data_IF_240876035323
#
_entry.id   IF_240876035323
#
_cell.length_a   1.000
_cell.length_b   1.000
_cell.length_c   1.000
_cell.angle_alpha   90.00
_cell.angle_beta   90.00
_cell.angle_gamma   90.00
#
_symmetry.space_group_name_H-M   'P 1'
#
loop_
_entity.id
_entity.type
_entity.pdbx_description
1 polymer ?
#
# COMPACT_ATOMS: atom_id res chain seq x y z
N UNK A 1 -6.55 -17.73 -10.85
CA UNK A 1 -5.00 -17.86 -11.01
C UNK A 1 -4.83 -17.15 -9.89
N UNK A 2 -3.58 -17.38 -9.30
CA UNK A 2 -2.80 -16.85 -8.42
C UNK A 2 -2.02 -15.62 -8.57
N UNK A 3 -2.42 -14.65 -7.71
CA UNK A 3 -1.53 -13.38 -8.46
C UNK A 3 -0.76 -12.71 -7.18
N UNK A 4 0.22 -12.10 -7.68
CA UNK A 4 0.77 -11.37 -6.99
C UNK A 4 0.59 -10.04 -6.67
N UNK A 5 0.16 -9.30 -5.36
CA UNK A 5 -0.31 -8.14 -5.03
C UNK A 5 0.59 -7.28 -4.55
N UNK A 6 1.21 -5.84 -4.42
CA UNK A 6 1.74 -5.15 -3.57
C UNK A 6 0.60 -4.21 -3.47
N UNK A 7 1.56 -3.41 -1.67
CA UNK A 7 0.75 -2.67 -1.38
C UNK A 7 1.67 -1.42 -0.45
N UNK A 8 1.56 -0.03 -1.03
CA UNK A 8 2.06 0.86 -0.46
C UNK A 8 1.69 1.40 0.77
N UNK A 9 2.19 2.11 1.48
CA UNK A 9 2.10 2.96 2.57
C UNK A 9 3.01 4.26 2.26
N UNK A 10 2.16 5.01 1.45
CA UNK A 10 3.00 6.38 1.19
C UNK A 10 3.38 7.71 2.29
N UNK A 11 4.40 7.67 2.32
CA UNK A 11 4.49 8.74 2.97
C UNK A 11 5.54 9.51 2.05
N UNK A 12 5.85 10.77 2.50
CA UNK A 12 6.78 11.71 2.09
C UNK A 12 7.93 11.43 1.80
N UNK A 13 8.66 11.05 2.71
CA UNK A 13 10.07 10.83 2.91
C UNK A 13 10.15 9.19 3.05
N UNK A 14 9.56 8.36 3.35
CA UNK A 14 9.66 7.19 2.95
C UNK A 14 8.44 5.98 2.98
N UNK A 15 8.37 5.06 2.11
CA UNK A 15 7.24 4.59 1.35
C UNK A 15 7.43 3.19 1.62
N UNK A 16 6.86 2.49 2.73
CA UNK A 16 6.65 1.12 3.44
C UNK A 16 5.95 0.24 1.91
N UNK A 17 6.13 -0.90 2.28
CA UNK A 17 6.17 -1.79 0.82
C UNK A 17 5.39 -2.77 1.19
N UNK A 18 4.40 -3.71 0.77
CA UNK A 18 4.36 -5.33 1.44
C UNK A 18 3.59 -6.43 -0.07
N UNK A 19 3.64 -6.98 0.45
CA UNK A 19 3.44 -8.43 -1.19
C UNK A 19 2.49 -8.87 -0.14
N UNK A 20 1.82 -9.63 -1.05
CA UNK A 20 1.20 -11.02 -0.82
C UNK A 20 0.18 -11.67 -2.12
N UNK A 21 -0.62 -12.64 -1.85
CA UNK A 21 -1.24 -13.28 -3.03
C UNK A 21 -2.29 -13.38 -2.78
N UNK A 22 -3.10 -13.56 -3.97
CA UNK A 22 -4.88 -14.16 -4.07
C UNK A 22 -4.87 -15.67 -3.73
N UNK A 23 -4.20 -16.51 -3.29
CA UNK A 23 -4.13 -17.99 -2.94
C UNK A 23 -4.38 -17.83 -1.24
N UNK A 24 -3.70 -17.32 -0.65
CA UNK A 24 -3.56 -17.67 0.81
C UNK A 24 -4.07 -16.30 1.55
N UNK A 25 -4.21 -15.44 0.77
CA UNK A 25 -4.98 -14.06 0.99
C UNK A 25 -4.44 -13.44 2.12
N UNK A 26 -2.69 -13.72 2.45
CA UNK A 26 -1.49 -13.28 3.54
C UNK A 26 -1.06 -11.91 2.83
N UNK A 27 -0.70 -11.25 3.51
CA UNK A 27 -0.13 -9.73 3.35
C UNK A 27 1.59 -9.81 4.28
N UNK A 28 3.16 -9.67 3.94
CA UNK A 28 3.68 -9.26 4.48
C UNK A 28 4.71 -8.37 3.96
N UNK A 29 5.46 -7.61 4.78
CA UNK A 29 6.60 -6.44 4.43
C UNK A 29 6.81 -6.78 3.81
N UNK A 30 7.85 -6.05 2.79
CA UNK A 30 8.47 -6.34 1.72
C UNK A 30 9.79 -5.93 1.60
N UNK A 31 9.96 -4.28 1.92
CA UNK A 31 10.75 -3.19 2.19
C UNK A 31 10.74 -2.11 2.57
N UNK A 32 10.81 -1.02 2.30
CA UNK A 32 11.18 0.26 2.86
C UNK A 32 12.05 1.05 1.79
N UNK A 33 11.15 1.79 1.10
CA UNK A 33 12.04 3.15 0.15
C UNK A 33 12.08 3.76 1.11
N UNK A 34 13.30 4.67 1.01
CA UNK A 34 13.78 6.04 1.83
C UNK A 34 14.78 6.64 0.66
N UNK A 35 13.62 7.36 -0.24
CA UNK A 35 14.03 8.25 -1.50
C UNK A 35 14.17 9.89 -1.04
N UNK A 36 15.42 9.96 -2.14
CA UNK A 36 15.34 11.73 -1.38
C UNK A 36 14.96 12.20 -2.65
N UNK A 37 14.35 12.03 -3.93
CA UNK A 37 12.95 12.24 -4.89
C UNK A 37 12.61 11.48 -5.54
N UNK A 38 11.77 11.70 -6.43
CA UNK A 38 10.68 10.75 -7.07
C UNK A 38 11.60 10.09 -8.12
N UNK A 39 12.62 10.41 -9.06
CA UNK A 39 12.90 9.68 -9.77
C UNK A 39 13.77 8.27 -9.38
N UNK A 40 14.45 8.29 -8.30
CA UNK A 40 14.78 7.45 -7.04
C UNK A 40 14.01 6.34 -6.61
N UNK A 41 12.81 7.20 -6.32
CA UNK A 41 11.69 6.06 -5.84
C UNK A 41 11.12 5.47 -6.75
N UNK A 42 10.51 6.00 -7.97
CA UNK A 42 10.20 5.23 -9.35
C UNK A 42 10.91 4.41 -10.06
N UNK A 43 12.30 4.56 -9.82
CA UNK A 43 13.13 3.57 -10.41
C UNK A 43 13.25 2.37 -8.91
N UNK A 44 13.23 2.31 -8.11
CA UNK A 44 13.72 1.48 -6.73
C UNK A 44 12.22 0.53 -6.92
N UNK A 45 10.83 0.95 -7.01
CA UNK A 45 9.36 0.06 -7.12
C UNK A 45 9.95 -0.23 -8.33
N UNK A 46 10.44 -0.25 -9.38
CA UNK A 46 9.94 -0.36 -11.06
C UNK A 46 11.17 -2.11 -10.90
N UNK A 47 12.61 -1.71 -9.87
CA UNK A 47 13.05 -2.84 -9.85
C UNK A 47 12.34 -4.08 -9.23
N UNK A 48 11.71 -3.88 -7.92
CA UNK A 48 10.64 -4.25 -7.15
C UNK A 48 9.57 -5.57 -8.41
N UNK A 49 8.90 -4.29 -9.09
CA UNK A 49 8.15 -5.22 -9.59
C UNK A 49 8.41 -5.72 -10.85
N UNK A 50 9.60 -5.22 -11.49
CA UNK A 50 10.30 -6.15 -12.55
C UNK A 50 11.02 -7.97 -11.82
N UNK A 51 11.07 -7.90 -10.34
CA UNK A 51 11.76 -9.19 -9.84
C UNK A 51 10.51 -9.84 -9.63
N UNK A 52 9.55 -9.26 -9.09
CA UNK A 52 8.39 -10.10 -8.49
C UNK A 52 7.10 -10.12 -9.32
N UNK A 53 7.04 -9.34 -10.42
CA UNK A 53 5.92 -9.45 -11.25
C UNK A 53 4.54 -9.17 -10.58
N UNK A 54 4.46 -8.45 -9.62
CA UNK A 54 2.66 -8.37 -9.39
C UNK A 54 1.92 -7.61 -10.41
N UNK A 55 0.74 -8.43 -10.18
CA UNK A 55 -0.39 -8.28 -11.27
C UNK A 55 -1.45 -7.29 -10.70
N UNK A 56 -1.27 -7.00 -9.46
CA UNK A 56 -1.95 -5.68 -9.20
C UNK A 56 -1.16 -4.74 -8.10
N UNK A 57 -1.53 -3.28 -7.43
CA UNK A 57 -0.40 -2.61 -7.02
C UNK A 57 -1.58 -2.05 -6.18
N UNK A 58 -1.70 -1.82 -4.76
CA UNK A 58 -2.89 -1.48 -3.65
C UNK A 58 -1.68 0.30 -2.99
N UNK A 59 -2.71 1.00 -3.21
CA UNK A 59 -1.71 2.37 -1.81
C UNK A 59 -3.02 2.66 -1.11
N UNK A 60 -2.19 2.92 0.10
CA UNK A 60 -3.24 3.60 1.26
C UNK A 60 -3.91 4.67 1.35
N UNK A 61 -4.99 4.91 1.24
CA UNK A 61 -5.64 6.38 1.22
C UNK A 61 -5.79 6.91 2.71
N UNK A 62 -5.23 7.90 2.90
CA UNK A 62 -5.35 8.55 4.32
C UNK A 62 -6.70 8.71 4.41
N UNK A 63 -7.37 8.65 6.02
CA UNK A 63 -9.16 9.19 6.00
C UNK A 63 -8.66 10.22 7.43
N UNK A 64 -8.98 10.97 6.97
CA UNK A 64 -9.30 12.33 7.53
C UNK A 64 -11.00 12.97 8.11
N UNK A 65 -11.48 12.95 9.71
CA UNK A 65 -12.96 13.23 9.29
C UNK A 65 -13.33 14.73 9.97
N UNK A 66 -11.89 15.49 9.69
CA UNK A 66 -11.76 17.46 10.20
C UNK A 66 -10.98 18.00 9.20
N UNK A 67 -10.90 17.20 7.71
CA UNK A 67 -10.56 18.41 6.96
C UNK A 67 -9.41 18.52 6.42
N UNK A 68 -8.12 18.61 7.42
CA UNK A 68 -6.80 19.41 7.32
C UNK A 68 -5.77 18.42 6.99
N UNK A 69 -6.10 17.51 6.20
CA UNK A 69 -5.22 16.30 5.37
C UNK A 69 -5.77 16.23 4.70
N UNK A 70 -6.81 16.93 3.73
CA UNK A 70 -6.62 16.34 2.21
C UNK A 70 -5.52 16.61 1.51
N UNK A 71 -4.29 17.28 1.99
CA UNK A 71 -3.28 17.31 1.44
C UNK A 71 -2.46 15.77 1.31
N UNK A 72 -2.95 15.62 2.22
CA UNK A 72 -2.04 13.71 1.91
C UNK A 72 -2.79 12.95 1.24
N UNK A 73 -3.92 12.74 1.14
CA UNK A 73 -5.01 12.08 0.56
C UNK A 73 -4.63 12.21 -0.78
N UNK A 74 -4.04 13.61 -1.27
CA UNK A 74 -4.04 14.15 -2.54
C UNK A 74 -3.25 13.64 -2.91
N UNK A 75 -1.93 13.82 -2.07
CA UNK A 75 -0.56 13.15 -3.02
C UNK A 75 -0.69 11.33 -2.68
N UNK A 76 -1.26 10.85 -1.48
CA UNK A 76 -1.40 9.00 -2.09
C UNK A 76 -2.19 9.02 -3.43
N UNK A 77 -3.03 9.59 -4.14
CA UNK A 77 -3.96 9.84 -5.37
C UNK A 77 -2.97 9.76 -6.40
N UNK A 78 -2.49 11.11 -6.25
CA UNK A 78 -1.20 11.64 -7.18
C UNK A 78 -0.31 10.34 -7.28
N UNK A 79 0.09 9.73 -6.23
CA UNK A 79 1.37 8.75 -6.03
C UNK A 79 0.52 7.51 -7.08
N UNK A 80 -0.27 6.79 -6.30
CA UNK A 80 -1.64 5.84 -7.36
C UNK A 80 -1.59 5.92 -8.66
N UNK A 81 -1.81 7.59 -9.26
CA UNK A 81 -2.26 8.12 -10.91
C UNK A 81 -0.67 7.86 -11.35
N UNK A 82 0.23 7.90 -10.46
CA UNK A 82 2.04 8.19 -11.13
C UNK A 82 2.60 5.86 -11.13
N UNK A 83 2.09 5.58 -10.09
CA UNK A 83 2.11 4.25 -10.30
C UNK A 83 1.43 3.39 -11.55
N UNK A 84 0.07 4.05 -11.77
CA UNK A 84 -0.69 3.39 -12.96
C UNK A 84 -0.09 3.59 -14.30
N UNK A 85 0.33 5.03 -14.60
CA UNK A 85 0.58 5.53 -15.59
C UNK A 85 2.14 5.05 -16.28
N UNK A 86 3.39 4.58 -14.93
CA UNK A 86 4.64 4.32 -15.02
C UNK A 86 4.75 2.58 -15.49
N UNK A 87 3.92 1.79 -14.74
CA UNK A 87 4.15 0.49 -14.86
C UNK A 87 2.81 -0.54 -15.54
N UNK A 88 1.84 0.61 -15.83
CA UNK A 88 0.49 0.14 -16.66
C UNK A 88 -0.04 -1.01 -15.59
N UNK A 89 0.19 -0.97 -14.46
CA UNK A 89 -0.79 -1.83 -13.90
C UNK A 89 -1.70 -1.57 -13.16
N UNK A 90 -2.78 -2.10 -13.11
CA UNK A 90 -4.23 -1.84 -12.43
C UNK A 90 -3.63 -1.47 -10.60
N UNK A 91 -3.76 -0.14 -9.97
CA UNK A 91 -3.90 0.19 -8.88
C UNK A 91 -5.53 0.41 -8.06
N UNK A 92 -5.45 0.10 -7.16
CA UNK A 92 -6.52 0.55 -6.28
C UNK A 92 -5.98 1.39 -4.69
N UNK A 93 -6.87 2.20 -4.55
CA UNK A 93 -6.87 2.92 -2.98
C UNK A 93 -7.69 2.24 -2.22
N UNK A 94 -7.10 1.72 -0.75
CA UNK A 94 -8.03 1.58 -0.03
C UNK A 94 -7.84 2.34 1.31
N UNK A 95 -8.80 2.49 1.44
CA UNK A 95 -9.65 3.66 2.64
C UNK A 95 -8.98 2.96 4.02
N UNK A 96 -8.21 4.28 4.57
CA UNK A 96 -7.45 3.70 5.91
C UNK A 96 -8.24 3.32 7.21
N UNK A 97 -9.75 3.93 7.09
CA UNK A 97 -11.00 4.11 8.24
C UNK A 97 -10.84 3.18 9.39
N UNK A 98 -10.75 1.72 8.80
CA UNK A 98 -10.96 0.93 9.34
C UNK A 98 -9.98 -0.21 10.65
N UNK A 99 -8.47 0.97 10.26
CA UNK A 99 -7.18 -0.13 11.21
C UNK A 99 -7.63 0.45 12.67
N UNK A 100 -8.09 1.42 12.86
CA UNK A 100 -8.24 1.64 14.33
C UNK A 100 -9.38 0.89 15.30
N UNK A 101 -10.75 0.31 14.66
CA UNK A 101 -11.40 0.08 15.16
C UNK A 101 -11.98 -1.59 15.44
N UNK A 102 -10.83 -2.45 14.71
CA UNK A 102 -11.27 -4.14 14.40
C UNK A 102 -9.80 -4.91 14.76
N UNK A 103 -8.46 -3.95 14.96
CA UNK A 103 -7.64 -4.70 15.50
C UNK A 103 -7.38 -4.30 16.91
N UNK A 104 -7.30 -5.26 17.78
CA UNK A 104 -6.38 -5.57 19.47
C UNK A 104 -5.46 -5.81 19.72
N UNK A 105 -4.35 -4.77 18.31
CA UNK A 105 -3.19 -5.29 18.58
C UNK A 105 -2.21 -3.84 19.01
N UNK A 106 -2.01 -4.49 20.41
CA UNK A 106 -0.97 -3.40 21.23
C UNK A 106 -0.01 -2.42 20.67
N UNK A 107 -0.51 -1.44 21.04
CA UNK A 107 -0.38 -0.13 20.02
C UNK A 107 0.77 0.39 20.48
N UNK A 108 1.64 -0.52 20.59
CA UNK A 108 3.29 -0.54 20.71
C UNK A 108 4.29 -0.57 20.22
N UNK A 109 4.49 -1.55 19.96
CA UNK A 109 5.14 -2.34 19.07
C UNK A 109 5.11 -2.71 17.64
N UNK A 110 3.91 -2.36 16.95
CA UNK A 110 3.66 -2.61 15.02
C UNK A 110 3.45 -1.11 14.59
N UNK A 111 4.62 -0.06 15.17
CA UNK A 111 4.52 1.40 14.74
C UNK A 111 5.80 1.70 13.82
N UNK A 112 5.72 1.15 12.75
CA UNK A 112 6.41 1.41 11.71
C UNK A 112 7.00 1.03 10.36
N UNK A 113 6.76 -0.87 10.30
CA UNK A 113 7.68 -1.72 8.85
C UNK A 113 6.21 -2.34 8.57
N UNK A 114 5.33 -2.11 9.30
CA UNK A 114 4.28 -3.27 9.30
C UNK A 114 2.74 -2.24 8.18
N UNK A 115 2.85 -1.10 8.23
CA UNK A 115 2.06 -0.67 7.53
C UNK A 115 1.18 -1.20 6.28
N UNK A 116 2.25 -0.66 5.30
CA UNK A 116 2.23 -1.20 4.31
C UNK A 116 1.12 -3.18 4.12
N UNK A 117 1.64 -3.79 5.19
CA UNK A 117 1.06 -5.15 5.00
C UNK A 117 -0.32 -5.10 5.42
N UNK A 118 -0.50 -3.97 6.98
CA UNK A 118 -1.68 -4.04 7.47
C UNK A 118 -3.41 -3.96 6.05
N UNK A 119 -2.73 -2.31 4.83
CA UNK A 119 -3.00 -1.87 4.11
C UNK A 119 -3.35 -3.24 2.76
N UNK A 120 -2.53 -3.89 2.68
CA UNK A 120 -2.83 -5.17 2.16
C UNK A 120 -3.34 -6.26 2.29
N UNK A 121 -3.51 -6.52 3.95
CA UNK A 121 -4.37 -7.80 4.71
C UNK A 121 -5.89 -6.80 4.48
N UNK A 122 -6.32 -5.58 4.89
CA UNK A 122 -7.51 -5.04 4.60
C UNK A 122 -8.25 -5.21 3.27
N UNK A 123 -7.15 -4.92 2.07
CA UNK A 123 -7.50 -5.37 0.59
C UNK A 123 -8.18 -7.01 0.52
N UNK A 124 -7.33 -7.86 1.09
CA UNK A 124 -7.55 -8.85 0.87
C UNK A 124 -8.77 -9.91 1.61
N UNK A 125 -9.29 -8.75 2.41
CA UNK A 125 -10.43 -9.16 3.77
C UNK A 125 -11.50 -8.32 3.14
N UNK A 126 -11.84 -7.34 2.60
CA UNK A 126 -12.56 -6.77 1.44
C UNK A 126 -12.70 -7.75 0.54
N UNK A 127 -12.44 -7.87 -0.14
CA UNK A 127 -12.10 -9.02 -1.51
C UNK A 127 -12.71 -10.68 -1.22
N UNK A 128 -12.15 -11.18 0.03
CA UNK A 128 -12.70 -12.36 0.16
C UNK A 128 -14.36 -12.25 1.03
N UNK A 129 -14.78 -10.78 1.76
CA UNK A 129 -15.85 -10.60 2.24
C UNK A 129 -17.17 -10.25 0.71
N UNK A 130 -16.53 -9.92 -0.54
CA UNK A 130 -17.36 -9.61 -1.63
C UNK A 130 -18.21 -10.63 -2.10
N UNK A 131 -18.42 -12.09 -1.49
CA UNK A 131 -18.97 -12.84 -2.59
C UNK A 131 -19.48 -13.61 -0.83
#
# INVERSE_FOLDING_TARGET
MVEIVFAFDFGVKRIGIAMGNTLTGQAQPLSVIKAVDNATRFKLIGELIEQWRPARLVVGEPFHPDGAEHDMTLRARRFANQLNGRFNLPVELVDERYSSAVIPAKRGEVIDAKAAAIILQQYFDDHANSY
#
